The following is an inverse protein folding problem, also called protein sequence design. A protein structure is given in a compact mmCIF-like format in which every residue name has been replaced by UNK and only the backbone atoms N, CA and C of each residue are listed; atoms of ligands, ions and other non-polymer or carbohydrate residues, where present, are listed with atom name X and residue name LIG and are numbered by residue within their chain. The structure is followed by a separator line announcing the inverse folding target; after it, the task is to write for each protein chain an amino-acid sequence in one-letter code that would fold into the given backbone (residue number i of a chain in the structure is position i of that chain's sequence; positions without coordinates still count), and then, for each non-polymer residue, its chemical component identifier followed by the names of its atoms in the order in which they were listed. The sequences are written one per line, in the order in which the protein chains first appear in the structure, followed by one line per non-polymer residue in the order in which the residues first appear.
data_IF_297552171097
#
_entry.id   IF_297552171097
#
_cell.length_a   1.000
_cell.length_b   1.000
_cell.length_c   1.000
_cell.angle_alpha   90.00
_cell.angle_beta   90.00
_cell.angle_gamma   90.00
#
_symmetry.space_group_name_H-M   'P 1'
#
loop_
_entity.id
_entity.type
_entity.pdbx_description
1 polymer ?
#
# COMPACT_ATOMS: atom_id res chain seq x y z
N UNK A 1 -10.78 67.95 -12.82
CA UNK A 1 -10.34 67.13 -11.19
C UNK A 1 -9.74 65.44 -11.40
N UNK A 2 -9.62 64.83 -12.17
CA UNK A 2 -9.27 63.62 -12.69
C UNK A 2 -7.88 62.84 -12.85
N UNK A 3 -7.01 63.41 -11.70
CA UNK A 3 -5.71 63.21 -11.65
C UNK A 3 -5.58 62.06 -10.05
N UNK A 4 -5.87 61.95 -9.32
CA UNK A 4 -6.15 61.81 -7.83
C UNK A 4 -6.29 59.87 -7.75
N UNK A 5 -7.18 59.55 -8.34
CA UNK A 5 -7.66 58.33 -8.88
C UNK A 5 -7.01 57.05 -9.50
N UNK A 6 -6.34 57.50 -10.85
CA UNK A 6 -5.90 56.42 -11.63
C UNK A 6 -4.66 55.44 -10.52
N UNK A 7 -4.15 56.29 -10.13
CA UNK A 7 -2.35 55.35 -9.81
C UNK A 7 -2.95 54.44 -8.89
N UNK A 8 -4.04 54.95 -8.09
CA UNK A 8 -4.67 54.33 -6.86
C UNK A 8 -5.20 53.03 -7.39
N UNK A 9 -5.79 53.34 -8.94
CA UNK A 9 -6.26 52.07 -9.44
C UNK A 9 -5.15 51.00 -9.91
N UNK A 10 -4.63 51.13 -10.30
CA UNK A 10 -3.40 50.84 -11.15
C UNK A 10 -2.37 50.31 -10.18
N UNK A 11 -2.29 50.87 -9.29
CA UNK A 11 -1.55 49.86 -8.05
C UNK A 11 -2.69 48.57 -7.27
N UNK A 12 -4.19 48.80 -7.28
CA UNK A 12 -4.64 47.99 -6.73
C UNK A 12 -5.10 46.89 -7.99
N UNK A 13 -5.04 47.03 -9.35
CA UNK A 13 -4.83 46.28 -10.30
C UNK A 13 -3.42 45.34 -10.57
N UNK A 14 -2.57 45.86 -10.21
CA UNK A 14 -1.08 45.05 -10.25
C UNK A 14 -1.32 44.63 -8.69
N UNK A 15 -1.74 44.77 -7.85
CA UNK A 15 -2.09 44.02 -6.54
C UNK A 15 -2.97 42.65 -6.74
N UNK A 16 -3.95 43.01 -7.45
CA UNK A 16 -5.26 41.80 -7.88
C UNK A 16 -4.20 40.80 -9.33
N UNK A 17 -3.53 41.47 -9.91
CA UNK A 17 -2.60 40.53 -10.62
C UNK A 17 -1.87 39.69 -9.86
N UNK A 18 -0.63 40.73 -9.49
CA UNK A 18 -0.16 39.49 -8.66
C UNK A 18 -0.38 38.37 -7.22
N UNK A 19 -1.60 38.60 -6.70
CA UNK A 19 -2.53 37.80 -5.92
C UNK A 19 -3.05 36.50 -7.06
N UNK A 20 -3.66 36.62 -8.01
CA UNK A 20 -4.11 36.06 -8.99
C UNK A 20 -2.90 35.16 -9.47
N UNK A 21 -1.61 35.70 -10.33
CA UNK A 21 -0.46 34.99 -10.49
C UNK A 21 -0.36 33.95 -9.45
N UNK A 22 -0.14 34.48 -8.24
CA UNK A 22 0.87 33.62 -7.07
C UNK A 22 -0.63 32.50 -6.62
N UNK A 23 -1.64 32.52 -6.91
CA UNK A 23 -2.78 31.42 -6.52
C UNK A 23 -2.91 30.44 -7.69
N UNK A 24 -2.52 30.71 -8.70
CA UNK A 24 -2.34 30.09 -9.81
C UNK A 24 -1.24 29.51 -10.20
N UNK A 25 -0.46 29.96 -9.47
CA UNK A 25 1.42 29.23 -9.26
C UNK A 25 0.83 27.82 -7.85
N UNK A 26 0.48 28.72 -7.12
CA UNK A 26 0.08 28.05 -5.75
C UNK A 26 -1.07 26.40 -6.16
N UNK A 27 -1.95 26.76 -7.02
CA UNK A 27 -3.07 25.45 -7.31
C UNK A 27 -1.88 24.85 -8.28
N UNK A 28 -1.05 25.15 -9.56
CA UNK A 28 -0.46 24.47 -9.92
C UNK A 28 0.30 23.69 -9.43
N UNK A 29 1.41 23.96 -8.25
CA UNK A 29 1.83 23.35 -7.75
C UNK A 29 1.62 22.13 -6.73
N UNK A 30 0.24 22.21 -5.96
CA UNK A 30 -1.06 21.60 -5.85
C UNK A 30 -1.43 20.65 -6.38
N UNK A 31 -1.70 21.01 -7.44
CA UNK A 31 -2.44 19.37 -8.32
C UNK A 31 -1.26 18.78 -9.09
N UNK A 32 -0.39 19.68 -9.60
CA UNK A 32 1.16 18.80 -9.64
C UNK A 32 1.33 17.47 -8.94
N UNK A 33 1.60 17.87 -7.40
CA UNK A 33 1.66 17.01 -6.51
C UNK A 33 1.07 15.79 -6.44
N UNK A 34 -0.62 16.59 -6.22
CA UNK A 34 -1.61 15.44 -6.45
C UNK A 34 -1.38 14.54 -7.59
N UNK A 35 -1.36 14.45 -8.46
CA UNK A 35 -1.17 13.96 -9.64
C UNK A 35 0.02 13.02 -9.61
N UNK A 36 1.02 13.36 -9.17
CA UNK A 36 2.01 12.50 -9.00
C UNK A 36 1.94 11.15 -8.28
N UNK A 37 1.13 11.88 -6.74
CA UNK A 37 0.61 10.76 -5.75
C UNK A 37 0.02 9.96 -6.80
N UNK A 38 -1.34 10.40 -6.97
CA UNK A 38 -2.02 9.60 -8.00
C UNK A 38 -1.88 8.41 -8.50
N UNK A 39 -0.50 9.22 -9.35
CA UNK A 39 0.27 8.30 -10.57
C UNK A 39 0.97 7.14 -10.14
N UNK A 40 1.46 7.56 -9.05
CA UNK A 40 2.78 6.71 -8.01
C UNK A 40 1.00 5.34 -7.66
N UNK A 41 0.07 5.88 -6.70
CA UNK A 41 -0.66 4.46 -6.52
C UNK A 41 -0.93 3.79 -7.88
N UNK A 42 -1.92 4.31 -8.51
CA UNK A 42 -1.95 3.76 -10.00
C UNK A 42 -1.32 2.66 -10.16
N UNK A 43 0.34 3.08 -10.01
CA UNK A 43 1.22 2.47 -11.24
C UNK A 43 1.26 1.10 -10.19
N UNK A 44 1.15 1.51 -8.50
CA UNK A 44 1.12 0.44 -7.76
C UNK A 44 0.49 -0.62 -7.76
N UNK A 45 -1.03 -0.11 -7.82
CA UNK A 45 -2.08 -0.91 -8.33
C UNK A 45 -2.18 -2.02 -9.02
N UNK A 46 -1.14 -0.91 -10.14
CA UNK A 46 -1.55 -1.85 -11.68
C UNK A 46 -0.43 -2.80 -11.30
N UNK A 47 0.78 -2.64 -11.12
CA UNK A 47 1.89 -3.98 -10.87
C UNK A 47 1.47 -4.82 -9.95
N UNK A 48 0.19 -4.33 -9.22
CA UNK A 48 -0.42 -5.74 -7.81
C UNK A 48 -1.12 -6.54 -8.21
N UNK A 49 -2.21 -6.05 -9.49
CA UNK A 49 -3.38 -6.56 -9.92
C UNK A 49 -2.35 -7.51 -11.16
N UNK A 50 -1.05 -7.15 -12.05
CA UNK A 50 -0.72 -7.79 -12.64
C UNK A 50 -0.13 -9.36 -12.09
N UNK A 51 0.74 -9.26 -10.47
CA UNK A 51 1.05 -10.11 -9.80
C UNK A 51 -0.32 -11.05 -9.67
N UNK A 52 -1.30 -10.48 -9.10
CA UNK A 52 -2.44 -11.18 -9.10
C UNK A 52 -2.79 -12.00 -9.95
N UNK A 53 -2.84 -11.65 -11.26
CA UNK A 53 -3.24 -12.20 -12.47
C UNK A 53 -1.92 -13.51 -12.80
N UNK A 54 -0.90 -13.10 -12.67
CA UNK A 54 0.26 -14.42 -12.49
C UNK A 54 -0.34 -15.44 -11.68
N UNK A 55 -0.28 -15.01 -10.06
CA UNK A 55 -0.58 -15.70 -9.28
C UNK A 55 -2.04 -16.34 -9.56
N UNK A 56 -3.23 -16.00 -9.98
CA UNK A 56 -4.33 -17.05 -10.59
C UNK A 56 -3.77 -17.86 -11.75
N UNK A 57 -2.58 -17.71 -12.28
CA UNK A 57 -2.58 -18.45 -13.82
C UNK A 57 -1.47 -19.82 -12.96
N UNK A 58 -0.50 -19.42 -11.96
CA UNK A 58 0.13 -20.14 -11.34
C UNK A 58 -1.14 -21.73 -10.86
N UNK A 59 -2.02 -20.80 -9.81
CA UNK A 59 -2.64 -21.66 -9.40
C UNK A 59 -3.60 -22.28 -9.96
N UNK A 60 -3.75 -22.27 -11.39
CA UNK A 60 -4.47 -22.62 -12.49
C UNK A 60 -3.68 -24.20 -13.01
N UNK A 61 -2.29 -23.81 -12.87
CA UNK A 61 -0.91 -24.60 -13.77
C UNK A 61 -0.34 -25.37 -12.92
N UNK A 62 -0.11 -26.64 -13.16
CA UNK A 62 0.72 -27.04 -12.09
C UNK A 62 1.83 -27.61 -12.90
N UNK A 63 2.44 -27.12 -13.99
CA UNK A 63 3.58 -27.21 -14.64
C UNK A 63 3.96 -25.85 -14.32
N UNK A 64 3.70 -24.65 -14.28
CA UNK A 64 3.91 -23.68 -13.75
C UNK A 64 4.44 -23.49 -12.41
N UNK A 65 3.58 -24.89 -11.24
CA UNK A 65 3.65 -24.82 -10.12
C UNK A 65 5.31 -24.75 -9.95
N UNK A 66 5.36 -26.39 -10.50
CA UNK A 66 6.55 -26.98 -10.47
C UNK A 66 8.14 -26.05 -11.25
N UNK A 67 7.58 -24.68 -12.00
CA UNK A 67 8.60 -24.10 -12.41
C UNK A 67 8.93 -23.10 -11.32
N UNK A 68 7.59 -22.89 -10.70
CA UNK A 68 8.18 -21.88 -9.76
C UNK A 68 8.50 -22.62 -8.53
N UNK A 69 8.31 -23.82 -7.81
CA UNK A 69 9.03 -24.29 -7.17
C UNK A 69 10.47 -24.54 -6.77
N UNK A 70 10.68 -24.72 -8.65
CA UNK A 70 12.31 -25.21 -8.88
C UNK A 70 13.32 -23.69 -9.43
N UNK A 71 12.40 -22.65 -9.30
CA UNK A 71 13.01 -21.16 -9.85
C UNK A 71 12.71 -20.33 -8.26
N UNK A 72 12.17 -20.73 -7.37
CA UNK A 72 12.22 -19.93 -5.89
C UNK A 72 13.48 -19.88 -5.53
N UNK A 73 13.48 -18.28 -5.06
CA UNK A 73 14.83 -17.64 -4.44
C UNK A 73 15.51 -18.52 -3.02
N UNK A 74 14.55 -19.25 -2.29
CA UNK A 74 14.82 -19.98 -1.10
C UNK A 74 15.01 -21.25 -0.81
N UNK A 75 14.77 -21.92 -0.43
CA UNK A 75 14.69 -23.53 -0.72
C UNK A 75 13.61 -24.39 -1.31
N UNK A 76 13.73 -25.06 -1.93
CA UNK A 76 13.03 -25.78 -3.08
C UNK A 76 11.44 -25.82 -2.20
N UNK A 77 10.31 -24.80 -2.60
CA UNK A 77 8.94 -24.89 -2.00
C UNK A 77 8.67 -26.29 -2.86
N UNK A 78 7.94 -26.93 -1.96
CA UNK A 78 6.66 -27.91 -3.11
C UNK A 78 5.43 -27.50 -3.66
N UNK A 79 5.12 -28.20 -4.81
CA UNK A 79 3.83 -27.33 -5.48
C UNK A 79 2.81 -26.82 -4.47
N UNK A 80 2.43 -27.58 -3.43
CA UNK A 80 1.89 -27.41 -2.33
C UNK A 80 2.43 -25.88 -1.72
N UNK A 81 3.10 -25.44 -1.34
CA UNK A 81 3.65 -24.63 -0.94
C UNK A 81 4.08 -23.37 -1.69
N UNK A 82 3.86 -23.51 -3.13
CA UNK A 82 3.80 -22.26 -3.91
C UNK A 82 2.25 -21.96 -3.88
N UNK A 83 1.00 -22.92 -4.16
CA UNK A 83 -0.13 -22.89 -4.17
C UNK A 83 -0.38 -21.71 -2.66
N UNK A 84 0.23 -22.47 -1.49
CA UNK A 84 -0.19 -21.15 -0.66
C UNK A 84 0.48 -19.73 -0.36
N UNK A 85 1.77 -20.08 -1.36
CA UNK A 85 2.41 -18.85 -1.17
C UNK A 85 1.53 -17.72 -2.34
N UNK A 86 1.20 -18.24 -3.72
CA UNK A 86 0.24 -16.89 -4.18
C UNK A 86 -0.87 -16.39 -3.98
N UNK A 87 -1.19 -17.74 -2.79
CA UNK A 87 -2.58 -17.22 -2.30
C UNK A 87 -2.07 -16.37 -1.08
N UNK A 88 -1.44 -16.15 -0.69
CA UNK A 88 -0.99 -15.32 0.56
C UNK A 88 -0.91 -14.23 -0.55
N UNK A 89 0.00 -14.21 -1.68
CA UNK A 89 0.45 -12.79 -2.21
C UNK A 89 -1.30 -12.26 -2.75
N UNK A 90 -2.20 -12.88 -2.69
CA UNK A 90 -3.18 -12.51 -3.32
C UNK A 90 -3.78 -11.83 -1.94
N UNK A 91 -3.95 -12.31 -0.65
CA UNK A 91 -4.23 -11.60 0.21
C UNK A 91 -4.05 -10.51 0.66
N UNK A 92 -2.66 -10.55 0.64
CA UNK A 92 -1.33 -9.62 1.43
C UNK A 92 -1.74 -8.31 0.04
N UNK A 93 -1.71 -8.52 -1.03
CA UNK A 93 -2.01 -7.28 -1.76
C UNK A 93 -2.73 -6.61 -1.52
N UNK A 94 -3.99 -6.93 -1.11
CA UNK A 94 -5.31 -5.81 -0.41
C UNK A 94 -4.62 -5.18 0.42
N UNK A 95 -4.30 -5.81 1.82
CA UNK A 95 -4.65 -4.45 2.65
C UNK A 95 -2.92 -3.83 2.52
N UNK A 96 -2.18 -4.31 1.42
CA UNK A 96 -0.74 -3.32 0.97
C UNK A 96 -1.25 -1.96 0.32
N UNK A 97 -2.30 -2.70 -0.73
CA UNK A 97 -2.15 -1.03 -1.48
C UNK A 97 -3.54 -0.12 -1.06
N UNK A 98 -4.24 -1.23 0.10
CA UNK A 98 -5.11 0.04 1.38
C UNK A 98 -3.89 0.74 2.11
N UNK A 99 -2.94 0.37 2.51
CA UNK A 99 -2.19 0.57 3.80
C UNK A 99 -1.31 2.09 2.53
N UNK A 100 -0.86 1.72 1.57
CA UNK A 100 -0.39 3.08 0.33
C UNK A 100 -1.29 4.08 -0.21
N UNK A 101 -2.59 3.06 -0.28
CA UNK A 101 -3.75 4.43 -0.37
C UNK A 101 -3.67 5.41 0.68
N UNK A 102 -3.84 4.69 1.85
CA UNK A 102 -3.76 5.75 3.47
C UNK A 102 -2.77 6.85 3.68
N UNK A 103 -1.38 5.86 2.95
CA UNK A 103 -0.03 7.11 3.61
C UNK A 103 -0.53 8.32 1.99
N UNK A 104 -0.95 7.98 1.18
CA UNK A 104 -1.53 9.17 0.60
C UNK A 104 -2.60 9.74 0.73
N UNK A 105 -3.36 9.55 1.48
CA UNK A 105 -4.55 10.46 2.22
C UNK A 105 -5.72 10.18 1.17
N UNK A 106 -5.65 9.19 0.59
CA UNK A 106 -6.51 8.46 -0.40
C UNK A 106 -7.63 7.41 0.58
N UNK A 107 -7.59 6.97 1.47
CA UNK A 107 -8.02 5.92 2.34
C UNK A 107 -7.98 6.53 4.10
N UNK A 108 -8.85 6.35 5.08
CA UNK A 108 -8.63 6.30 5.80
C UNK A 108 -7.85 5.19 6.83
N UNK A 109 -6.94 5.87 7.43
CA UNK A 109 -6.26 4.33 8.19
C UNK A 109 -6.42 3.53 8.99
N UNK A 110 -7.73 4.00 9.72
CA UNK A 110 -8.76 3.03 10.56
C UNK A 110 -9.38 2.24 9.93
N UNK A 111 -9.63 2.36 8.72
CA UNK A 111 -10.30 1.59 7.69
C UNK A 111 -9.14 0.31 7.64
N UNK A 112 -8.03 0.77 7.03
CA UNK A 112 -6.83 0.16 6.84
C UNK A 112 -6.22 -0.86 8.20
N UNK A 113 -6.23 0.11 9.33
CA UNK A 113 -5.81 -1.29 10.66
C UNK A 113 -6.97 -1.85 10.57
N UNK A 114 -8.02 -1.97 10.47
CA UNK A 114 -9.01 -2.76 10.83
C UNK A 114 -8.82 -4.20 9.63
N UNK A 115 -8.52 -4.06 8.57
CA UNK A 115 -8.33 -5.13 7.30
C UNK A 115 -7.09 -5.94 7.74
N UNK A 116 -5.90 -4.89 8.36
CA UNK A 116 -4.44 -5.54 8.76
C UNK A 116 -4.51 -6.18 10.02
N UNK A 117 -6.09 -6.16 11.05
CA UNK A 117 -5.68 -6.86 11.60
C UNK A 117 -6.77 -8.58 11.67
N UNK A 118 -7.68 -8.38 10.81
CA UNK A 118 -8.31 -9.26 9.94
C UNK A 118 -7.58 -10.24 9.57
N UNK A 119 -6.59 -9.79 8.77
CA UNK A 119 -5.57 -10.45 7.63
C UNK A 119 -3.98 -11.26 8.72
N UNK A 120 -4.00 -10.06 9.51
CA UNK A 120 -3.40 -10.60 10.53
C UNK A 120 -3.47 -11.98 11.41
N UNK A 121 -4.68 -11.82 11.78
CA UNK A 121 -5.48 -12.92 12.82
C UNK A 121 -5.76 -14.23 11.71
N UNK A 122 -6.12 -14.32 10.45
CA UNK A 122 -6.31 -15.57 9.72
C UNK A 122 -5.13 -15.94 9.00
N UNK A 123 -3.88 -15.28 9.19
CA UNK A 123 -2.70 -15.59 8.76
C UNK A 123 -1.52 -16.24 9.89
N UNK A 124 -1.96 -15.93 11.03
CA UNK A 124 -1.15 -16.17 12.50
C UNK A 124 -0.54 -17.51 11.96
N UNK A 125 -1.13 -18.22 11.82
CA UNK A 125 -1.03 -19.81 11.99
C UNK A 125 0.48 -20.24 10.89
N UNK A 126 0.43 -19.83 9.96
CA UNK A 126 1.39 -19.29 9.03
C UNK A 126 2.89 -18.35 8.98
N UNK A 127 2.73 -17.55 9.99
CA UNK A 127 3.28 -16.35 9.80
C UNK A 127 5.18 -16.71 9.46
N UNK A 128 5.21 -17.59 10.01
CA UNK A 128 6.84 -18.41 9.81
C UNK A 128 6.95 -18.66 8.34
N UNK A 129 6.30 -18.78 7.86
CA UNK A 129 6.18 -19.37 6.23
C UNK A 129 6.25 -17.79 5.38
N UNK A 130 4.76 -16.78 5.67
CA UNK A 130 5.06 -15.48 5.25
C UNK A 130 6.41 -14.67 5.43
N UNK A 131 6.66 -14.71 6.50
CA UNK A 131 8.39 -14.18 7.19
C UNK A 131 9.31 -14.83 5.85
N UNK A 132 9.42 -16.08 5.70
CA UNK A 132 10.46 -16.67 4.79
C UNK A 132 10.41 -16.37 3.48
N UNK A 133 9.12 -16.70 3.05
CA UNK A 133 8.99 -17.00 1.43
C UNK A 133 8.06 -15.55 0.78
N UNK A 134 7.51 -14.63 1.23
CA UNK A 134 6.77 -13.81 0.98
C UNK A 134 7.16 -12.38 1.09
N UNK A 135 7.07 -11.90 2.58
CA UNK A 135 7.57 -10.52 3.01
C UNK A 135 8.77 -10.26 2.05
N UNK A 136 9.93 -10.85 1.64
CA UNK A 136 11.48 -10.32 1.19
C UNK A 136 11.34 -10.21 -0.55
N UNK A 137 9.52 -10.66 -1.24
CA UNK A 137 9.42 -10.71 -2.82
C UNK A 137 8.33 -9.37 -2.62
N UNK A 138 8.81 -8.59 -2.26
CA UNK A 138 8.26 -7.43 -2.71
C UNK A 138 7.07 -6.33 -1.57
N UNK A 139 7.53 -6.33 -0.36
CA UNK A 139 6.63 -5.81 0.61
C UNK A 139 7.96 -4.95 1.44
N UNK A 140 7.23 -3.55 1.30
CA UNK A 140 8.11 -2.60 2.17
C UNK A 140 8.41 -2.90 3.92
N UNK A 141 9.42 -2.64 4.17
CA UNK A 141 9.71 -3.57 5.66
C UNK A 141 9.24 -2.84 6.76
N UNK A 142 8.05 -1.42 6.38
CA UNK A 142 7.41 -0.83 7.06
C UNK A 142 6.01 -1.18 7.63
N UNK A 143 5.47 -1.94 6.23
CA UNK A 143 4.46 -2.53 6.51
C UNK A 143 4.33 -4.18 6.82
N UNK A 144 5.82 -4.62 6.53
CA UNK A 144 5.99 -6.13 7.29
C UNK A 144 6.08 -6.19 8.55
N UNK A 145 6.75 -4.80 9.04
CA UNK A 145 6.89 -4.37 10.38
C UNK A 145 5.37 -4.24 11.45
N UNK A 146 4.07 -3.74 10.13
CA UNK A 146 2.68 -3.54 11.01
C UNK A 146 2.08 -4.87 11.09
N UNK A 147 2.12 -6.26 10.32
CA UNK A 147 1.94 -7.34 10.37
C UNK A 147 2.19 -7.84 11.28
N UNK A 148 3.91 -8.14 11.88
CA UNK A 148 5.11 -8.73 13.19
C UNK A 148 4.15 -7.99 14.11
N UNK A 149 4.02 -6.79 14.73
CA UNK A 149 3.57 -6.25 15.48
C UNK A 149 2.19 -6.92 15.64
N UNK A 150 1.47 -6.73 14.95
CA UNK A 150 0.01 -7.63 15.15
C UNK A 150 0.06 -9.08 15.74
N UNK A 151 1.13 -9.78 14.79
CA UNK A 151 1.03 -11.37 15.26
C UNK A 151 1.53 -11.14 16.89
N UNK A 152 2.82 -10.34 17.50
CA UNK A 152 3.47 -10.25 18.91
C UNK A 152 1.75 -10.09 19.79
N UNK A 153 0.81 -9.40 19.34
CA UNK A 153 0.21 -9.43 20.12
C UNK A 153 -1.04 -9.79 20.82
N UNK A 154 -1.12 -10.92 19.01
CA UNK A 154 -2.22 -11.97 19.13
C UNK A 154 -1.54 -13.17 20.08
N UNK A 155 -0.08 -13.78 19.95
CA UNK A 155 0.49 -14.39 20.67
C UNK A 155 0.45 -13.97 22.02
N UNK A 156 0.84 -12.73 22.68
CA UNK A 156 0.89 -12.57 23.98
C UNK A 156 -0.65 -12.42 24.40
N UNK A 157 -1.81 -12.47 24.15
CA UNK A 157 -3.40 -12.62 24.10
C UNK A 157 -3.61 -13.76 24.38
N UNK A 158 -3.21 -15.06 23.88
CA UNK A 158 -3.51 -16.04 24.20
C UNK A 158 -2.75 -16.60 24.95
N UNK A 159 -1.63 -16.53 25.01
CA UNK A 159 -0.94 -16.56 26.92
C UNK A 159 -1.73 -16.18 27.94
N UNK A 160 -2.58 -14.96 27.75
CA UNK A 160 -3.07 -14.22 29.03
C UNK A 160 -4.32 -15.66 29.21
N UNK A 161 -4.91 -15.79 28.25
CA UNK A 161 -6.07 -16.81 28.34
C UNK A 161 -5.76 -18.26 28.76
N UNK A 162 -4.68 -18.49 28.81
CA UNK A 162 -4.38 -19.71 29.14
C UNK A 162 -3.62 -20.08 30.55
N UNK A 163 -3.88 -18.82 31.24
CA UNK A 163 -3.13 -18.34 32.81
C UNK A 163 -4.29 -18.21 33.76
N UNK A 164 -5.97 -17.65 33.21
CA UNK A 164 -7.26 -17.62 33.74
C UNK A 164 -7.96 -18.50 33.60
N UNK A 165 -7.64 -19.70 33.06
CA UNK A 165 -8.22 -21.12 33.17
C UNK A 165 -7.74 -21.95 34.01
#
# INVERSE_FOLDING_TARGET
MTILGAPLIDWLTLLVGLVSAMATVVLTYVIFHWTQKAEKNEITRGIQNDWRDYNLAVLGDQDLQTIEAGNHLFEGLSSFEVKKMCIYFIKLNVPYNMWIAAQNHFLDMADVDRELDNQAALMHRDQEFIETHIFPRGYDDAFCALLRKRWIAIDRSDDGKDRDA
#
